data_IF_222255580172
#
_entry.id   IF_222255580172
#
_cell.length_a   1.000
_cell.length_b   1.000
_cell.length_c   1.000
_cell.angle_alpha   90.00
_cell.angle_beta   90.00
_cell.angle_gamma   90.00
#
_symmetry.space_group_name_H-M   'P 1'
#
loop_
_entity.id
_entity.type
_entity.pdbx_description
1 polymer ?
#
# COMPACT_ATOMS: atom_id res chain seq x y z
N UNK A 1 35.38 -53.92 -24.80
CA UNK A 1 34.30 -54.85 -23.26
C UNK A 1 34.58 -53.43 -22.95
N UNK A 2 33.02 -52.54 -22.24
CA UNK A 2 31.78 -52.72 -21.74
C UNK A 2 31.98 -52.62 -19.88
N UNK A 3 31.89 -51.92 -19.63
CA UNK A 3 30.97 -51.47 -18.43
C UNK A 3 30.85 -52.40 -17.35
N UNK A 4 30.15 -51.58 -16.10
CA UNK A 4 29.09 -50.84 -15.71
C UNK A 4 29.39 -50.46 -14.25
N UNK A 5 29.55 -49.08 -14.42
CA UNK A 5 28.98 -48.41 -12.70
C UNK A 5 28.46 -46.97 -12.67
N UNK A 6 27.89 -46.28 -13.74
CA UNK A 6 27.08 -44.91 -13.03
C UNK A 6 25.63 -44.81 -13.52
N UNK A 7 24.90 -45.57 -12.70
CA UNK A 7 23.27 -45.40 -12.65
C UNK A 7 22.20 -45.54 -11.62
N UNK A 8 23.20 -44.79 -10.52
CA UNK A 8 22.14 -45.02 -9.04
C UNK A 8 21.41 -43.27 -8.33
N UNK A 9 22.68 -42.14 -8.69
CA UNK A 9 22.74 -40.95 -8.29
C UNK A 9 21.82 -39.52 -9.18
N UNK A 10 21.34 -40.37 -10.41
CA UNK A 10 20.54 -39.25 -11.53
C UNK A 10 19.23 -39.53 -10.96
N UNK A 11 18.93 -40.58 -11.00
CA UNK A 11 17.42 -40.62 -10.98
C UNK A 11 16.30 -40.47 -9.67
N UNK A 12 17.50 -40.52 -8.28
CA UNK A 12 16.60 -40.10 -7.03
C UNK A 12 16.64 -38.47 -6.44
N UNK A 13 17.00 -37.81 -7.77
CA UNK A 13 16.33 -36.62 -7.60
C UNK A 13 15.98 -35.86 -8.69
N UNK A 14 15.71 -36.61 -9.71
CA UNK A 14 14.66 -35.94 -10.85
C UNK A 14 13.31 -36.55 -10.45
N UNK A 15 13.01 -37.72 -10.19
CA UNK A 15 11.70 -38.40 -9.00
C UNK A 15 11.42 -37.85 -7.96
N UNK A 16 12.22 -37.12 -6.91
CA UNK A 16 11.65 -36.34 -6.01
C UNK A 16 11.20 -34.47 -6.92
N UNK A 17 12.16 -34.22 -7.50
CA UNK A 17 11.90 -32.87 -8.01
C UNK A 17 9.89 -33.46 -8.53
N UNK A 18 9.86 -34.63 -10.12
CA UNK A 18 8.23 -34.87 -10.67
C UNK A 18 7.50 -35.06 -9.87
N UNK A 19 8.05 -35.91 -8.64
CA UNK A 19 6.91 -35.90 -7.42
C UNK A 19 6.47 -34.66 -6.59
N UNK A 20 7.24 -34.10 -6.26
CA UNK A 20 6.97 -32.88 -5.65
C UNK A 20 6.08 -31.39 -6.54
N UNK A 21 6.07 -31.24 -7.44
CA UNK A 21 5.80 -30.58 -8.78
C UNK A 21 4.44 -31.25 -9.15
N UNK A 22 4.02 -33.08 -8.94
CA UNK A 22 2.91 -33.60 -8.72
C UNK A 22 2.03 -33.16 -7.36
N UNK A 23 2.78 -33.38 -6.23
CA UNK A 23 1.89 -33.08 -5.10
C UNK A 23 1.61 -31.37 -4.69
N UNK A 24 2.94 -30.85 -5.04
CA UNK A 24 2.54 -29.38 -5.25
C UNK A 24 0.63 -28.89 -6.37
N UNK A 25 0.82 -28.99 -7.46
CA UNK A 25 -0.41 -29.10 -8.51
C UNK A 25 -1.53 -29.59 -7.30
N UNK A 26 -1.29 -30.51 -7.31
CA UNK A 26 -2.86 -31.44 -6.51
C UNK A 26 -2.89 -30.91 -5.40
N UNK A 27 -1.74 -29.80 -4.24
CA UNK A 27 -2.49 -29.40 -2.61
C UNK A 27 -3.04 -27.94 -3.38
N UNK A 28 -2.69 -27.23 -4.03
CA UNK A 28 -2.99 -26.12 -4.24
C UNK A 28 -4.37 -25.89 -5.47
N UNK A 29 -4.94 -27.43 -5.98
CA UNK A 29 -6.19 -27.75 -6.30
C UNK A 29 -6.93 -27.74 -5.78
N UNK A 30 -6.85 -28.56 -4.63
CA UNK A 30 -8.01 -28.36 -3.19
C UNK A 30 -7.12 -28.34 -2.21
N UNK A 31 -8.06 -26.91 -1.14
CA UNK A 31 -7.20 -26.71 -0.20
C UNK A 31 -8.66 -26.83 1.15
N UNK A 32 -9.62 -28.10 1.13
CA UNK A 32 -10.63 -28.24 1.65
C UNK A 32 -10.73 -29.40 3.27
N UNK A 33 -9.29 -29.66 2.89
CA UNK A 33 -8.53 -30.14 4.24
C UNK A 33 -6.88 -29.68 4.65
N UNK A 34 -6.34 -28.94 3.61
CA UNK A 34 -5.20 -28.07 3.90
C UNK A 34 -5.29 -27.12 5.03
N UNK A 35 -4.38 -27.81 6.29
CA UNK A 35 -4.47 -26.68 6.75
C UNK A 35 -3.60 -25.53 6.96
N UNK A 36 -3.65 -24.13 7.82
CA UNK A 36 -3.12 -22.76 6.92
C UNK A 36 -1.71 -22.72 7.13
N UNK A 37 -1.53 -23.78 7.95
CA UNK A 37 -0.06 -24.02 8.40
C UNK A 37 0.80 -24.80 7.56
N UNK A 38 0.00 -25.91 7.17
CA UNK A 38 0.82 -26.97 6.14
C UNK A 38 0.88 -25.69 4.73
N UNK A 39 -0.48 -25.34 4.46
CA UNK A 39 -0.35 -24.46 3.09
C UNK A 39 0.95 -23.29 2.89
N UNK A 40 1.09 -22.76 3.79
CA UNK A 40 2.34 -21.65 4.34
C UNK A 40 3.58 -22.74 4.51
N UNK A 41 3.90 -23.28 4.54
CA UNK A 41 5.03 -24.33 4.18
C UNK A 41 5.16 -24.78 3.09
N UNK A 42 4.11 -25.14 1.94
CA UNK A 42 4.01 -25.59 0.79
C UNK A 42 4.25 -24.34 0.21
N UNK A 43 3.91 -23.40 0.47
CA UNK A 43 4.51 -21.89 -0.86
C UNK A 43 5.91 -21.46 -0.77
N UNK A 44 6.28 -22.07 0.82
CA UNK A 44 7.99 -22.07 0.52
C UNK A 44 8.39 -23.16 -0.10
N UNK A 45 8.58 -24.46 0.09
CA UNK A 45 8.66 -25.23 -0.80
C UNK A 45 8.79 -25.51 -2.43
N UNK A 46 7.16 -24.71 -2.79
CA UNK A 46 6.97 -24.95 -4.40
C UNK A 46 8.15 -23.58 -4.93
N UNK A 47 7.99 -22.26 -3.59
CA UNK A 47 9.13 -21.39 -4.21
C UNK A 47 10.68 -21.90 -4.41
N UNK A 48 11.18 -22.43 -3.27
CA UNK A 48 12.49 -23.11 -2.89
C UNK A 48 12.95 -23.84 -4.54
N UNK A 49 11.64 -25.16 -4.73
CA UNK A 49 12.19 -26.19 -5.26
C UNK A 49 12.12 -25.79 -6.82
N UNK A 50 11.17 -24.67 -7.53
CA UNK A 50 11.32 -24.38 -8.79
C UNK A 50 12.51 -23.33 -9.46
N UNK A 51 12.68 -24.18 -10.67
CA UNK A 51 13.97 -23.62 -11.52
C UNK A 51 14.14 -22.44 -12.16
N UNK A 52 12.84 -21.69 -12.21
CA UNK A 52 12.74 -20.37 -12.82
C UNK A 52 13.43 -19.04 -11.97
N UNK A 53 12.98 -17.96 -12.68
CA UNK A 53 13.47 -16.61 -12.15
C UNK A 53 12.27 -16.46 -11.42
N UNK A 54 12.58 -15.92 -9.72
CA UNK A 54 11.87 -15.31 -8.80
C UNK A 54 10.60 -14.97 -9.31
N UNK A 55 10.60 -13.72 -10.34
CA UNK A 55 9.51 -13.04 -10.74
C UNK A 55 8.25 -14.09 -11.65
N UNK A 56 9.34 -15.14 -12.41
CA UNK A 56 8.55 -15.74 -12.89
C UNK A 56 7.51 -16.89 -12.04
N UNK A 57 8.52 -17.50 -11.06
CA UNK A 57 7.94 -18.07 -9.66
C UNK A 57 6.62 -18.00 -8.89
N UNK A 58 7.12 -16.13 -8.55
CA UNK A 58 5.93 -15.51 -8.12
C UNK A 58 5.04 -15.62 -8.66
N UNK A 59 4.37 -15.48 -10.24
CA UNK A 59 3.71 -15.16 -11.13
C UNK A 59 2.76 -16.66 -10.94
N UNK A 60 3.74 -17.60 -10.91
CA UNK A 60 2.95 -19.07 -11.17
C UNK A 60 2.06 -19.39 -10.12
N UNK A 61 2.55 -19.18 -8.38
CA UNK A 61 2.48 -19.50 -7.57
C UNK A 61 1.35 -18.23 -7.20
N UNK A 62 1.20 -16.87 -7.16
CA UNK A 62 -0.14 -16.25 -7.38
C UNK A 62 -1.51 -16.96 -7.77
N UNK A 63 -0.92 -17.19 -9.09
CA UNK A 63 -2.07 -17.80 -10.11
C UNK A 63 -2.55 -19.69 -9.67
N UNK A 64 -1.80 -19.98 -8.91
CA UNK A 64 -2.32 -21.60 -8.43
C UNK A 64 -2.83 -20.86 -6.76
N UNK A 65 -2.09 -20.14 -5.99
CA UNK A 65 -2.88 -19.83 -4.85
C UNK A 65 -4.19 -18.61 -5.09
N UNK A 66 -4.69 -18.29 -5.92
CA UNK A 66 -5.88 -17.37 -6.16
C UNK A 66 -6.69 -18.85 -7.18
N UNK A 67 -6.67 -20.07 -7.85
CA UNK A 67 -7.29 -21.02 -7.86
C UNK A 67 -7.63 -21.27 -6.70
N UNK A 68 -6.46 -22.06 -6.34
CA UNK A 68 -6.89 -22.30 -4.64
C UNK A 68 -7.85 -21.82 -3.84
N UNK A 69 -7.68 -20.10 -3.78
CA UNK A 69 -8.76 -19.67 -2.89
C UNK A 69 -10.20 -19.28 -3.71
N UNK A 70 -10.29 -19.99 -5.31
CA UNK A 70 -11.79 -20.11 -5.90
C UNK A 70 -12.18 -21.04 -5.27
N UNK A 71 -11.20 -22.13 -5.04
CA UNK A 71 -12.09 -23.51 -4.91
C UNK A 71 -12.33 -23.89 -3.35
N UNK A 72 -12.55 -22.37 -2.38
CA UNK A 72 -13.35 -21.89 -1.20
C UNK A 72 -12.76 -22.62 -0.38
N UNK A 73 -11.27 -22.52 0.36
CA UNK A 73 -10.53 -23.76 1.04
C UNK A 73 -11.61 -23.34 2.69
N UNK A 74 -11.62 -24.35 3.58
CA UNK A 74 -12.10 -24.36 5.21
C UNK A 74 -11.11 -23.42 5.49
N UNK A 75 -11.96 -22.77 6.45
CA UNK A 75 -13.25 -22.50 6.26
C UNK A 75 -14.18 -21.64 5.10
N UNK A 76 -13.73 -20.62 5.26
CA UNK A 76 -13.89 -19.55 3.59
C UNK A 76 -12.49 -19.08 3.65
N UNK A 77 -12.04 -18.45 2.02
CA UNK A 77 -10.95 -17.78 1.75
C UNK A 77 -10.71 -16.59 2.70
N UNK A 78 -11.29 -16.06 2.78
CA UNK A 78 -10.96 -14.58 3.48
C UNK A 78 -10.35 -14.83 5.06
N UNK A 79 -11.31 -16.19 5.82
CA UNK A 79 -10.78 -16.34 6.83
C UNK A 79 -9.30 -16.84 6.75
N UNK A 80 -9.43 -17.98 6.13
CA UNK A 80 -7.66 -18.69 5.40
C UNK A 80 -6.81 -17.88 5.28
N UNK A 81 -7.32 -16.84 4.24
CA UNK A 81 -5.68 -15.65 4.11
C UNK A 81 -5.59 -15.08 5.36
N UNK A 82 -6.35 -14.57 6.57
CA UNK A 82 -5.98 -14.15 7.61
C UNK A 82 -5.10 -15.25 8.55
N UNK A 83 -6.01 -16.71 8.83
CA UNK A 83 -4.94 -17.47 9.50
C UNK A 83 -3.31 -17.82 9.20
N UNK A 84 -3.62 -17.37 7.49
CA UNK A 84 -1.80 -17.71 7.01
C UNK A 84 -1.13 -16.27 7.45
N UNK A 85 -1.80 -15.31 7.34
CA UNK A 85 -0.62 -14.14 7.68
C UNK A 85 -0.52 -14.15 8.90
N UNK A 86 -0.94 -14.53 9.74
CA UNK A 86 -0.98 -14.96 11.07
C UNK A 86 0.37 -16.02 11.42
N UNK A 87 0.95 -16.79 10.07
CA UNK A 87 1.80 -17.98 10.48
C UNK A 87 3.11 -17.72 9.34
N UNK A 88 2.38 -16.25 8.74
CA UNK A 88 4.00 -16.39 7.53
C UNK A 88 4.99 -15.62 8.04
N UNK A 89 5.19 -14.80 9.89
CA UNK A 89 6.38 -14.46 10.38
C UNK A 89 7.12 -15.41 10.29
N UNK A 90 6.76 -16.62 10.65
CA UNK A 90 7.30 -17.33 11.01
C UNK A 90 8.38 -18.04 9.95
N UNK A 91 8.26 -17.89 9.06
CA UNK A 91 9.00 -18.43 7.55
C UNK A 91 10.37 -17.36 7.68
N UNK A 92 10.14 -15.95 8.15
CA UNK A 92 11.44 -15.00 8.77
C UNK A 92 11.27 -14.69 7.29
N UNK A 93 12.41 -13.09 6.81
CA UNK A 93 12.55 -12.66 5.55
C UNK A 93 13.40 -13.75 5.22
N UNK A 94 13.41 -13.78 3.37
CA UNK A 94 12.64 -12.70 2.69
C UNK A 94 11.09 -13.14 2.40
N UNK A 95 10.81 -14.43 2.93
CA UNK A 95 9.39 -14.98 2.60
C UNK A 95 7.80 -13.71 2.94
N UNK A 96 8.19 -13.55 4.04
CA UNK A 96 7.11 -12.69 4.89
C UNK A 96 6.92 -11.83 4.13
N UNK A 97 7.06 -10.99 3.51
CA UNK A 97 6.51 -9.59 2.86
C UNK A 97 6.30 -10.33 1.34
N UNK A 98 6.84 -11.12 0.52
CA UNK A 98 6.89 -11.61 -0.83
C UNK A 98 5.04 -12.26 -0.65
N UNK A 99 5.16 -13.29 0.28
CA UNK A 99 3.94 -13.86 0.47
C UNK A 99 2.93 -13.59 0.90
N UNK A 100 2.94 -12.43 1.73
CA UNK A 100 1.81 -11.74 2.08
C UNK A 100 1.35 -11.05 1.25
N UNK A 101 2.03 -10.25 0.18
CA UNK A 101 1.69 -10.02 -0.72
C UNK A 101 0.89 -10.87 -1.92
N UNK A 102 1.74 -11.70 -1.62
CA UNK A 102 1.07 -12.81 -2.74
C UNK A 102 -0.69 -13.47 -2.59
N UNK A 103 -0.52 -13.48 -0.96
CA UNK A 103 -1.77 -13.97 -0.29
C UNK A 103 -2.83 -12.86 -0.66
N UNK A 104 -2.73 -11.45 -0.21
CA UNK A 104 -3.66 -10.35 -0.05
C UNK A 104 -3.74 -10.33 -1.62
N UNK A 105 -2.90 -10.20 -2.19
CA UNK A 105 -3.11 -9.38 -4.22
C UNK A 105 -4.06 -10.67 -4.75
N UNK A 106 -4.06 -12.09 -4.07
CA UNK A 106 -4.98 -13.40 -4.72
C UNK A 106 -6.12 -13.32 -4.12
N UNK A 107 -6.51 -13.01 -2.79
CA UNK A 107 -7.71 -12.58 -1.58
C UNK A 107 -8.14 -11.62 -2.71
N UNK A 108 -7.60 -10.44 -3.01
CA UNK A 108 -8.61 -9.38 -3.64
C UNK A 108 -8.79 -9.40 -5.18
N UNK A 109 -8.17 -10.58 -5.95
CA UNK A 109 -8.33 -11.02 -7.11
C UNK A 109 -9.95 -11.99 -7.17
N UNK A 110 -9.90 -12.67 -6.07
CA UNK A 110 -11.16 -13.80 -6.32
C UNK A 110 -12.44 -12.74 -5.57
N UNK A 111 -12.40 -11.69 -4.71
CA UNK A 111 -13.16 -10.84 -4.38
C UNK A 111 -13.63 -10.00 -5.44
N UNK A 112 -12.83 -9.52 -5.92
CA UNK A 112 -12.93 -8.96 -7.76
C UNK A 112 -14.20 -9.53 -8.57
N UNK A 113 -13.89 -10.80 -8.64
CA UNK A 113 -14.25 -11.57 -9.32
C UNK A 113 -15.93 -12.25 -9.10
N UNK A 114 -15.93 -12.62 -8.25
CA UNK A 114 -17.19 -12.99 -7.39
C UNK A 114 -17.41 -12.00 -6.42
N UNK A 115 -18.82 -11.27 -7.16
CA UNK A 115 -19.31 -9.80 -6.79
C UNK A 115 -19.83 -10.05 -5.88
N UNK A 116 -20.21 -10.82 -4.74
CA UNK A 116 -20.92 -11.79 -3.93
C UNK A 116 -20.05 -12.40 -2.72
N UNK A 117 -18.92 -12.21 -2.27
CA UNK A 117 -18.47 -12.56 -1.38
C UNK A 117 -17.74 -11.69 -0.23
N UNK A 118 -19.15 -11.15 0.41
CA UNK A 118 -19.28 -10.37 1.45
C UNK A 118 -18.34 -10.73 2.32
N UNK A 119 -17.53 -10.79 3.44
CA UNK A 119 -16.66 -11.63 4.12
C UNK A 119 -17.42 -11.94 5.08
N UNK A 120 -17.29 -13.01 5.75
CA UNK A 120 -18.33 -13.74 7.15
C UNK A 120 -17.50 -12.66 7.85
N UNK A 121 -18.56 -12.93 9.12
CA UNK A 121 -18.17 -11.79 10.48
C UNK A 121 -16.83 -12.72 10.80
N UNK A 122 -16.68 -13.90 10.71
CA UNK A 122 -14.98 -14.65 11.44
C UNK A 122 -14.42 -14.51 10.31
N UNK A 123 -14.22 -14.06 9.34
CA UNK A 123 -13.32 -13.54 8.33
C UNK A 123 -12.48 -12.23 8.79
N UNK A 124 -14.28 -11.21 8.99
CA UNK A 124 -13.87 -9.81 9.72
C UNK A 124 -12.95 -9.99 11.30
N UNK A 125 -13.71 -10.76 12.07
CA UNK A 125 -12.76 -10.99 12.91
C UNK A 125 -11.48 -11.50 13.37
N UNK A 126 -11.22 -12.34 12.94
CA UNK A 126 -9.43 -12.56 12.39
C UNK A 126 -8.82 -11.71 11.85
N UNK A 127 -9.41 -10.75 11.03
CA UNK A 127 -8.54 -9.72 10.34
C UNK A 127 -8.11 -8.19 11.32
N UNK A 128 -9.10 -8.48 12.10
CA UNK A 128 -9.22 -7.26 13.07
C UNK A 128 -8.15 -7.27 14.00
N UNK A 129 -8.51 -9.00 14.38
CA UNK A 129 -7.46 -9.65 15.60
C UNK A 129 -5.56 -9.40 15.00
N UNK A 130 -5.75 -9.98 13.70
CA UNK A 130 -4.38 -9.69 13.36
C UNK A 130 -3.82 -8.53 12.68
N UNK A 131 -4.82 -7.35 12.74
CA UNK A 131 -4.75 -5.67 12.70
C UNK A 131 -4.60 -5.14 14.06
N UNK A 132 -4.57 -5.61 15.04
CA UNK A 132 -4.51 -5.24 16.50
C UNK A 132 -3.20 -5.72 16.97
N UNK A 133 -2.65 -7.76 16.38
CA UNK A 133 -1.54 -7.82 17.08
C UNK A 133 -0.33 -7.32 15.78
N UNK A 134 -0.96 -6.75 14.69
CA UNK A 134 0.52 -6.09 13.83
C UNK A 134 1.01 -4.76 14.71
N UNK A 135 -0.55 -3.81 14.92
CA UNK A 135 -0.14 -2.86 15.40
C UNK A 135 1.16 -2.42 17.17
N UNK A 136 0.00 -3.87 17.67
CA UNK A 136 0.83 -4.32 19.09
C UNK A 136 2.44 -4.96 19.07
N UNK A 137 2.90 -4.86 17.90
CA UNK A 137 4.21 -5.41 17.48
C UNK A 137 4.14 -6.85 17.67
N UNK A 138 3.17 -7.85 18.18
CA UNK A 138 3.19 -9.31 18.36
C UNK A 138 3.07 -10.10 17.14
N UNK A 139 2.65 -9.39 16.08
CA UNK A 139 2.86 -10.13 14.71
C UNK A 139 3.56 -9.12 13.72
N UNK A 140 5.30 -9.93 13.47
CA UNK A 140 5.87 -8.89 12.71
C UNK A 140 5.91 -8.58 10.91
N UNK A 141 4.62 -8.00 10.72
CA UNK A 141 4.39 -7.69 9.61
C UNK A 141 5.02 -5.66 9.10
N UNK A 142 5.01 -5.69 8.03
CA UNK A 142 5.23 -4.28 7.85
C UNK A 142 4.52 -4.04 7.60
N UNK A 143 4.52 -2.32 7.18
CA UNK A 143 3.41 -1.48 7.71
C UNK A 143 2.58 -1.58 6.38
N UNK A 144 2.71 -1.65 5.41
CA UNK A 144 2.37 -1.88 3.49
C UNK A 144 1.46 -3.02 3.88
N UNK A 145 1.66 -3.96 4.66
CA UNK A 145 0.90 -5.28 4.79
C UNK A 145 -0.14 -4.52 6.21
N UNK A 146 -0.28 -4.18 7.02
CA UNK A 146 -1.53 -3.77 7.70
C UNK A 146 -2.48 -2.72 7.01
N UNK A 147 -1.48 -1.75 6.04
CA UNK A 147 -2.65 -1.24 5.26
C UNK A 147 -3.35 -1.94 4.09
N UNK A 148 -3.24 -2.82 3.79
CA UNK A 148 -3.26 -3.65 2.46
C UNK A 148 -4.71 -4.73 3.11
N UNK A 149 -4.53 -5.09 4.49
CA UNK A 149 -5.10 -5.74 5.49
C UNK A 149 -6.60 -5.67 5.66
N UNK A 150 -6.62 -4.05 6.04
CA UNK A 150 -7.70 -3.46 6.51
C UNK A 150 -8.42 -2.91 4.88
N UNK A 151 -7.54 -2.78 4.18
CA UNK A 151 -8.10 -2.50 2.74
C UNK A 151 -8.83 -3.52 2.42
N UNK A 152 -8.20 -4.85 2.19
CA UNK A 152 -9.11 -5.94 1.68
C UNK A 152 -10.25 -6.57 2.41
N UNK A 153 -10.52 -6.25 4.06
CA UNK A 153 -11.36 -6.59 4.79
C UNK A 153 -12.65 -6.13 4.93
N UNK A 154 -12.12 -4.62 4.51
CA UNK A 154 -13.07 -2.72 4.40
C UNK A 154 -13.11 -3.33 6.17
N UNK A 155 -11.87 -2.99 7.37
CA UNK A 155 -12.24 -2.83 8.23
C UNK A 155 -12.16 -1.12 8.58
N UNK A 156 -13.50 -1.14 9.75
CA UNK A 156 -13.57 0.03 9.57
C UNK A 156 -13.52 0.49 11.28
N UNK A 157 -13.46 1.74 11.91
CA UNK A 157 -13.42 1.85 12.94
C UNK A 157 -14.05 1.02 14.07
N UNK A 158 -15.33 0.36 13.80
CA UNK A 158 -16.40 -0.17 14.55
C UNK A 158 -15.73 -1.17 15.10
N UNK A 159 -15.35 -2.00 13.67
CA UNK A 159 -14.86 -3.26 13.90
C UNK A 159 -13.88 -3.77 14.86
N UNK A 160 -12.90 -2.77 15.34
CA UNK A 160 -12.12 -2.40 16.57
C UNK A 160 -12.61 -2.42 17.55
N UNK A 161 -13.84 -1.17 18.07
CA UNK A 161 -14.32 -1.29 19.03
C UNK A 161 -15.61 -2.32 19.48
N UNK A 162 -15.84 -3.06 18.55
CA UNK A 162 -16.41 -4.58 19.02
C UNK A 162 -15.16 -5.28 19.30
N UNK A 163 -14.28 -5.46 18.77
CA UNK A 163 -13.08 -6.76 19.50
C UNK A 163 -12.51 -6.28 20.55
N UNK A 164 -12.31 -4.87 20.96
CA UNK A 164 -11.57 -4.53 21.82
C UNK A 164 -12.73 -4.72 23.27
N UNK A 165 -13.86 -3.99 23.15
CA UNK A 165 -14.80 -4.00 24.54
C UNK A 165 -15.47 -4.99 24.37
N UNK A 166 -15.99 -6.18 23.55
CA UNK A 166 -16.45 -7.56 23.33
C UNK A 166 -18.23 -7.22 23.38
N UNK A 167 -18.66 -6.47 23.50
CA UNK A 167 -20.07 -5.92 23.27
C UNK A 167 -20.05 -4.34 23.33
N UNK A 168 -21.38 -4.38 22.13
CA UNK A 168 -22.11 -2.94 21.49
C UNK A 168 -22.49 -1.96 22.53
N UNK A 169 -21.91 -0.83 23.46
CA UNK A 169 -22.08 -0.26 24.33
C UNK A 169 -21.73 1.49 23.93
N UNK A 170 -22.45 2.60 25.03
CA UNK A 170 -21.94 3.97 24.42
C UNK A 170 -20.66 3.99 24.62
N UNK A 171 -20.09 4.78 23.75
CA UNK A 171 -18.75 5.44 23.42
C UNK A 171 -17.50 3.94 23.30
N UNK A 172 -17.89 2.92 22.70
CA UNK A 172 -17.78 2.32 22.45
C UNK A 172 -16.55 2.76 21.18
N UNK A 173 -16.78 3.37 20.24
CA UNK A 173 -16.21 4.37 19.27
C UNK A 173 -14.72 5.10 19.74
N UNK A 174 -15.52 5.52 21.17
CA UNK A 174 -14.13 6.76 21.73
C UNK A 174 -13.27 5.89 21.86
N UNK A 175 -13.16 4.63 22.79
CA UNK A 175 -12.42 4.04 22.89
C UNK A 175 -11.53 3.74 22.08
N UNK A 176 -12.32 2.93 21.14
CA UNK A 176 -11.58 2.07 19.67
C UNK A 176 -10.66 3.68 19.17
N UNK A 177 -11.15 4.34 19.08
CA UNK A 177 -10.79 6.32 18.34
C UNK A 177 -9.01 6.24 19.89
N UNK A 178 -9.73 6.11 20.64
CA UNK A 178 -8.41 6.34 21.66
C UNK A 178 -7.36 5.27 21.83
N UNK A 179 -7.72 4.22 21.56
CA UNK A 179 -6.30 3.13 21.06
C UNK A 179 -5.50 3.11 20.28
N UNK A 180 -6.73 3.70 18.85
CA UNK A 180 -5.77 3.77 17.69
C UNK A 180 -4.75 5.06 17.50
N UNK A 181 -5.17 6.23 18.10
CA UNK A 181 -4.50 6.92 18.49
C UNK A 181 -2.79 6.82 18.76
N UNK A 182 -3.08 6.14 19.89
CA UNK A 182 -2.19 5.45 20.57
C UNK A 182 -1.06 4.91 19.63
N UNK A 183 -1.45 4.26 19.28
CA UNK A 183 -0.62 3.33 18.12
C UNK A 183 -0.29 4.59 16.58
N UNK A 184 -0.99 5.07 16.66
CA UNK A 184 -0.59 6.50 15.32
C UNK A 184 0.19 7.13 15.85
N UNK A 185 0.32 7.73 16.95
CA UNK A 185 1.32 8.55 17.47
C UNK A 185 2.81 7.76 18.02
N UNK A 186 2.81 6.63 18.23
CA UNK A 186 3.72 5.63 17.83
C UNK A 186 4.23 5.44 16.38
N UNK A 187 3.71 5.32 15.09
CA UNK A 187 3.81 5.48 13.77
C UNK A 187 4.82 6.61 13.51
N UNK A 188 4.21 8.38 14.38
CA UNK A 188 4.43 9.66 14.33
C UNK A 188 5.83 9.46 14.66
N UNK A 189 6.10 8.97 16.05
CA UNK A 189 7.67 8.58 16.93
C UNK A 189 8.44 8.16 16.09
N UNK A 190 8.08 7.08 15.36
CA UNK A 190 9.15 6.29 14.44
C UNK A 190 9.50 6.50 13.36
N UNK A 191 8.36 7.79 12.65
CA UNK A 191 8.77 8.68 11.49
C UNK A 191 8.36 7.68 9.98
N UNK A 192 7.49 6.77 10.67
CA UNK A 192 6.64 6.38 9.42
C UNK A 192 5.48 7.05 9.32
N UNK A 193 5.27 8.56 8.84
CA UNK A 193 4.49 9.24 8.38
C UNK A 193 3.29 9.12 7.39
N UNK A 194 3.59 8.21 6.50
CA UNK A 194 2.64 7.69 5.58
C UNK A 194 1.37 6.54 5.87
N UNK A 195 2.05 5.96 7.39
CA UNK A 195 1.21 4.83 7.60
C UNK A 195 0.63 5.15 8.96
N UNK A 196 1.14 6.10 9.07
CA UNK A 196 0.45 7.19 10.32
C UNK A 196 -1.19 7.92 9.66
N UNK A 197 -0.67 9.05 8.80
CA UNK A 197 -1.58 9.83 7.75
C UNK A 197 -2.77 8.71 7.24
N UNK A 198 -2.39 7.36 6.77
CA UNK A 198 -3.44 6.87 6.09
C UNK A 198 -4.10 6.15 7.23
N UNK A 199 -3.70 6.05 8.37
CA UNK A 199 -4.58 5.59 9.77
C UNK A 199 -5.15 6.48 10.05
N UNK A 200 -4.86 7.71 9.92
CA UNK A 200 -5.88 8.72 10.40
C UNK A 200 -6.85 8.83 9.66
N UNK A 201 -6.48 8.93 8.48
CA UNK A 201 -7.57 9.35 7.13
C UNK A 201 -8.75 7.82 7.37
N UNK A 202 -8.40 7.00 7.41
CA UNK A 202 -9.23 5.52 7.18
C UNK A 202 -10.32 5.59 8.37
N UNK A 203 -9.77 5.76 9.55
CA UNK A 203 -10.05 6.09 10.88
C UNK A 203 -11.34 7.40 10.79
N UNK A 204 -11.23 7.99 10.17
CA UNK A 204 -11.31 9.75 9.84
C UNK A 204 -11.27 10.10 11.38
N UNK A 205 -10.06 10.22 11.56
CA UNK A 205 -9.38 10.63 13.57
C UNK A 205 -8.64 11.63 12.93
N UNK A 206 -9.15 13.11 13.57
CA UNK A 206 -8.60 14.60 12.96
C UNK A 206 -8.16 14.96 14.62
N UNK A 207 -6.45 14.77 14.33
CA UNK A 207 -5.97 15.40 15.16
C UNK A 207 -5.31 16.71 14.30
N UNK A 208 -5.84 17.92 15.34
CA UNK A 208 -5.36 19.46 14.86
C UNK A 208 -3.93 19.59 15.05
N UNK A 209 -2.92 19.21 14.66
CA UNK A 209 -1.65 20.07 14.71
C UNK A 209 -1.05 20.20 13.16
N UNK A 210 -1.13 22.01 13.03
CA UNK A 210 -0.37 21.76 12.20
C UNK A 210 0.99 21.84 12.51
N UNK A 211 1.89 21.24 13.48
CA UNK A 211 3.16 20.90 14.14
C UNK A 211 3.23 19.76 13.52
N UNK A 212 2.71 18.71 12.82
CA UNK A 212 2.83 17.29 12.68
C UNK A 212 3.22 17.47 11.01
N UNK A 213 2.46 18.41 10.45
CA UNK A 213 2.53 19.07 8.74
C UNK A 213 4.26 19.78 8.62
N UNK A 214 4.50 20.67 9.35
CA UNK A 214 5.83 21.12 9.44
C UNK A 214 6.91 20.13 9.52
N UNK A 215 6.49 19.08 11.17
CA UNK A 215 7.88 17.83 10.88
C UNK A 215 7.96 16.82 10.10
N UNK A 216 6.44 16.26 9.26
CA UNK A 216 7.15 16.09 7.99
C UNK A 216 7.56 16.71 6.62
N UNK A 217 7.02 17.72 6.56
CA UNK A 217 7.90 18.99 5.64
C UNK A 217 9.55 19.08 5.90
N UNK A 218 10.11 18.67 6.83
CA UNK A 218 11.41 19.16 7.68
C UNK A 218 11.95 17.50 7.13
N UNK A 219 11.12 16.72 7.56
CA UNK A 219 11.77 15.27 7.32
C UNK A 219 11.83 14.36 5.81
N UNK A 220 11.66 15.72 4.95
CA UNK A 220 10.77 15.63 3.31
C UNK A 220 10.67 14.72 3.57
N UNK A 221 9.00 14.25 3.99
CA UNK A 221 8.04 13.42 3.93
C UNK A 221 7.06 13.98 3.51
N UNK A 222 7.21 14.39 2.03
CA UNK A 222 6.30 15.10 1.39
C UNK A 222 4.92 14.35 0.77
N UNK A 223 4.82 13.56 -0.09
CA UNK A 223 3.77 12.56 0.11
C UNK A 223 2.64 12.44 1.15
N UNK A 224 3.11 12.31 2.10
CA UNK A 224 2.53 11.90 3.43
C UNK A 224 2.03 13.34 4.03
N UNK A 225 2.65 14.31 3.97
CA UNK A 225 2.16 15.67 4.16
C UNK A 225 0.87 15.88 3.03
N UNK A 226 1.05 15.89 1.62
CA UNK A 226 -0.43 16.38 0.80
C UNK A 226 -1.24 15.29 1.21
N UNK A 227 -0.69 13.80 1.61
CA UNK A 227 -2.21 13.23 2.10
C UNK A 227 -2.58 14.17 3.05
N UNK A 228 -2.26 13.79 4.09
CA UNK A 228 -2.53 14.76 5.88
C UNK A 228 -3.31 16.07 5.54
N UNK A 229 -2.84 16.97 4.12
CA UNK A 229 -3.34 18.59 4.30
C UNK A 229 -4.91 17.93 3.72
N UNK A 230 -4.41 17.19 2.21
CA UNK A 230 -6.24 16.91 1.74
C UNK A 230 -7.01 16.20 2.62
N UNK A 231 -6.91 15.91 3.22
CA UNK A 231 -7.71 15.18 4.64
C UNK A 231 -8.23 16.34 5.76
N UNK A 232 -7.21 16.51 6.43
CA UNK A 232 -7.72 18.42 6.79
C UNK A 232 -7.95 19.13 6.11
N UNK A 233 -8.13 19.37 4.87
CA UNK A 233 -8.92 20.46 4.29
C UNK A 233 -8.30 21.98 3.82
N UNK A 234 -8.74 22.61 3.51
CA UNK A 234 -8.10 23.90 3.22
C UNK A 234 -7.56 24.45 3.71
N UNK A 235 -7.46 24.93 5.31
CA UNK A 235 -6.76 25.27 5.44
C UNK A 235 -4.95 24.83 5.96
N UNK A 236 -5.13 23.68 6.12
CA UNK A 236 -3.69 22.79 6.40
C UNK A 236 -3.54 22.71 4.85
N UNK A 237 -4.09 22.53 3.45
CA UNK A 237 -3.35 23.31 2.39
C UNK A 237 -2.89 23.91 2.04
N UNK A 238 -3.71 25.47 2.71
CA UNK A 238 -3.02 26.67 2.44
C UNK A 238 -1.37 26.82 3.08
N UNK A 239 -1.63 26.15 4.57
CA UNK A 239 -0.19 25.83 4.97
C UNK A 239 0.89 25.82 4.40
N UNK A 240 0.41 24.33 3.82
CA UNK A 240 1.27 23.22 3.02
C UNK A 240 1.92 23.84 1.79
N UNK A 241 1.34 25.00 1.26
CA UNK A 241 1.45 25.88 0.19
C UNK A 241 2.35 26.66 0.60
N UNK A 242 2.30 27.26 2.05
CA UNK A 242 2.94 28.28 2.28
C UNK A 242 4.48 27.43 2.72
N UNK A 243 4.16 26.55 3.02
CA UNK A 243 5.31 25.49 3.38
C UNK A 243 6.36 25.55 2.46
N UNK A 244 5.94 24.86 1.33
CA UNK A 244 6.69 24.85 0.04
C UNK A 244 6.99 25.75 -0.69
N UNK A 245 6.75 26.90 -0.45
CA UNK A 245 7.39 28.55 -0.87
C UNK A 245 8.41 28.70 0.12
N UNK A 246 8.05 28.34 1.00
CA UNK A 246 9.36 29.02 2.38
C UNK A 246 10.08 28.00 1.88
N UNK A 247 10.63 26.60 1.32
CA UNK A 247 11.36 25.84 1.15
C UNK A 247 11.79 25.60 -0.42
N UNK A 248 11.24 27.40 -1.44
CA UNK A 248 11.90 27.33 -2.37
C UNK A 248 11.36 26.06 -3.54
N UNK A 249 10.08 25.70 -3.05
CA UNK A 249 9.81 24.24 -3.83
C UNK A 249 8.34 24.89 -4.61
N UNK A 250 8.25 26.15 -6.02
CA UNK A 250 7.69 26.49 -6.45
C UNK A 250 7.49 25.59 -7.46
N UNK A 251 7.24 24.69 -7.82
CA UNK A 251 6.31 23.57 -8.62
C UNK A 251 5.70 22.73 -7.96
N UNK A 252 5.76 22.30 -6.89
CA UNK A 252 4.91 21.46 -5.50
C UNK A 252 3.98 22.14 -5.34
N UNK A 253 4.63 23.41 -4.65
CA UNK A 253 3.65 24.93 -4.52
C UNK A 253 2.18 24.89 -5.58
N UNK A 254 3.15 25.07 -6.72
CA UNK A 254 1.76 25.37 -8.03
C UNK A 254 0.57 23.79 -8.30
N UNK A 255 1.57 22.82 -8.17
CA UNK A 255 1.01 21.74 -8.50
C UNK A 255 -0.10 21.46 -7.26
N UNK A 256 -0.11 21.66 -5.65
CA UNK A 256 -1.10 21.63 -4.54
C UNK A 256 -2.51 22.56 -4.99
N UNK A 257 -1.72 23.55 -5.61
CA UNK A 257 -3.01 24.77 -5.94
C UNK A 257 -3.80 24.93 -6.90
N UNK A 258 -3.26 23.84 -7.52
CA UNK A 258 -3.88 23.27 -8.56
C UNK A 258 -4.66 22.03 -8.98
N UNK A 259 -4.63 20.82 -8.10
CA UNK A 259 -5.17 19.97 -7.81
C UNK A 259 -6.32 20.06 -7.03
N UNK A 260 -5.86 20.97 -6.11
CA UNK A 260 -7.02 21.63 -4.77
C UNK A 260 -8.19 22.97 -5.38
N UNK A 261 -8.16 23.39 -6.36
CA UNK A 261 -8.83 24.31 -6.80
C UNK A 261 -8.40 25.68 -5.58
N UNK A 262 -7.15 25.92 -5.57
CA UNK A 262 -7.01 27.07 -4.47
C UNK A 262 -6.29 28.36 -5.19
N UNK A 263 -6.54 28.42 -6.78
CA UNK A 263 -5.98 29.50 -6.96
C UNK A 263 -6.55 31.05 -6.64
N UNK A 264 -7.57 31.03 -6.32
CA UNK A 264 -7.92 32.52 -5.59
C UNK A 264 -7.62 33.16 -4.27
N UNK A 265 -7.10 31.58 -3.83
CA UNK A 265 -5.68 32.11 -2.92
C UNK A 265 -4.55 32.39 -2.79
N UNK A 266 -3.74 31.89 -3.68
CA UNK A 266 -2.66 31.80 -4.29
C UNK A 266 -2.18 32.24 -5.37
N UNK A 267 -3.05 33.45 -6.29
CA UNK A 267 -2.96 33.71 -7.31
C UNK A 267 -1.87 34.26 -8.05
N UNK A 268 -0.97 34.29 -7.12
CA UNK A 268 1.08 35.45 -7.27
C UNK A 268 1.76 34.50 -7.84
N UNK A 269 1.36 32.79 -6.63
CA UNK A 269 1.98 31.26 -6.81
C UNK A 269 1.80 31.02 -7.81
N UNK A 270 0.26 30.75 -8.49
CA UNK A 270 0.27 30.31 -10.31
C UNK A 270 0.97 31.27 -11.35
N UNK A 271 0.84 32.51 -10.83
CA UNK A 271 1.54 33.14 -11.87
C UNK A 271 2.65 32.70 -12.14
N UNK A 272 3.17 33.33 -11.18
CA UNK A 272 4.72 33.07 -10.84
C UNK A 272 5.49 31.57 -11.15
N UNK A 273 4.72 30.43 -11.18
CA UNK A 273 5.17 29.54 -11.62
C UNK A 273 5.32 29.14 -13.23
N UNK A 274 3.98 29.79 -13.56
CA UNK A 274 3.60 29.54 -15.15
C UNK A 274 4.90 30.40 -16.03
N UNK A 275 5.05 31.76 -15.40
CA UNK A 275 5.95 33.31 -15.94
C UNK A 275 7.60 32.22 -16.29
N UNK A 276 8.20 31.61 -14.46
CA UNK A 276 9.39 30.62 -14.63
C UNK A 276 9.47 29.30 -15.60
N UNK A 277 8.17 28.54 -15.98
CA UNK A 277 8.20 27.87 -16.38
C UNK A 277 8.38 28.48 -17.95
N UNK A 278 7.56 29.64 -18.42
CA UNK A 278 8.11 29.90 -19.96
C UNK A 278 9.59 30.49 -19.97
N UNK A 279 9.62 31.52 -19.17
CA UNK A 279 11.25 31.68 -19.02
C UNK A 279 12.18 30.35 -19.83
N UNK A 280 12.01 29.40 -18.80
CA UNK A 280 13.25 28.17 -18.72
C UNK A 280 12.89 27.81 -20.19
N UNK A 281 11.56 27.43 -20.92
CA UNK A 281 11.30 27.20 -22.06
C UNK A 281 12.14 28.34 -23.22
N UNK A 282 11.75 29.64 -23.35
CA UNK A 282 12.39 30.69 -23.65
C UNK A 282 14.07 30.35 -24.00
N UNK A 283 14.79 30.37 -22.52
CA UNK A 283 16.37 30.36 -22.24
C UNK A 283 16.75 28.67 -23.18
N UNK A 284 15.70 28.00 -23.17
CA UNK A 284 16.13 26.98 -24.64
C UNK A 284 15.86 26.77 -25.90
N UNK A 285 15.41 28.17 -26.05
CA UNK A 285 14.89 28.18 -27.71
C UNK A 285 13.54 27.52 -28.25
N UNK A 286 12.39 26.89 -27.17
CA UNK A 286 11.40 26.29 -27.33
C UNK A 286 10.13 27.40 -27.34
N UNK A 287 10.41 28.56 -28.56
CA UNK A 287 9.65 29.52 -28.74
C UNK A 287 8.02 29.17 -28.57
N UNK A 288 7.96 27.84 -29.79
CA UNK A 288 6.72 27.44 -29.81
C UNK A 288 6.02 26.89 -29.16
N UNK A 289 6.61 25.90 -27.88
CA UNK A 289 6.40 25.03 -27.02
C UNK A 289 5.87 26.40 -25.76
N UNK A 290 6.65 27.22 -25.40
CA UNK A 290 6.43 28.32 -24.66
C UNK A 290 5.53 29.19 -25.54
N UNK A 291 4.85 29.91 -26.60
CA UNK A 291 3.77 30.33 -26.29
C UNK A 291 2.73 29.41 -26.41
N UNK A 292 2.37 28.25 -27.23
CA UNK A 292 1.49 27.24 -26.94
C UNK A 292 0.95 27.14 -25.47
N UNK A 293 2.09 27.29 -24.47
CA UNK A 293 1.97 26.86 -22.93
C UNK A 293 1.10 28.07 -22.20
N UNK A 294 1.56 29.77 -23.17
CA UNK A 294 0.12 30.52 -22.87
C UNK A 294 -1.11 30.22 -22.92
N UNK A 295 -1.81 29.36 -23.13
CA UNK A 295 -2.97 28.92 -23.77
C UNK A 295 -4.08 30.32 -24.00
N UNK A 296 -3.57 31.38 -24.69
CA UNK A 296 -4.17 32.82 -24.89
C UNK A 296 -4.42 33.84 -23.61
N UNK A 297 -3.52 33.11 -22.52
CA UNK A 297 -3.62 34.08 -21.65
C UNK A 297 -2.66 35.40 -21.92
N UNK A 298 -3.17 36.45 -22.06
CA UNK A 298 -2.97 37.72 -22.47
C UNK A 298 -1.45 38.31 -21.55
N UNK A 299 -1.48 37.81 -20.46
CA UNK A 299 -0.71 38.55 -19.39
C UNK A 299 0.43 37.80 -19.72
N UNK A 300 0.59 36.08 -19.78
CA UNK A 300 1.50 35.20 -19.84
C UNK A 300 2.07 35.76 -21.38
N UNK A 301 1.40 35.65 -22.46
CA UNK A 301 1.91 35.98 -23.49
C UNK A 301 2.98 37.60 -23.60
N UNK A 302 2.04 38.27 -23.02
CA UNK A 302 3.28 39.94 -22.99
C UNK A 302 4.53 39.37 -22.03
N UNK A 303 4.20 39.30 -21.16
CA UNK A 303 5.87 38.16 -20.25
C UNK A 303 6.66 37.71 -20.90
N UNK A 304 5.94 36.69 -22.28
CA UNK A 304 6.89 36.01 -22.94
C UNK A 304 7.51 36.91 -23.78
N UNK A 305 6.68 37.29 -24.24
CA UNK A 305 7.35 38.74 -25.66
C UNK A 305 8.32 39.80 -24.79
N UNK A 306 8.07 39.99 -23.82
CA UNK A 306 9.38 40.62 -23.23
C UNK A 306 10.45 39.84 -22.79
N UNK A 307 10.06 38.57 -22.26
CA UNK A 307 11.40 37.78 -22.16
C UNK A 307 12.36 37.34 -23.57
N UNK A 308 11.56 37.53 -24.67
CA UNK A 308 11.90 37.13 -26.12
C UNK A 308 13.00 38.40 -26.34
N UNK A 309 12.51 40.04 -25.93
CA UNK A 309 13.63 40.85 -26.58
C UNK A 309 14.54 41.45 -25.98
N UNK A 310 14.80 40.31 -24.55
CA UNK A 310 15.80 40.95 -23.52
C UNK A 310 17.01 39.82 -23.20
N UNK A 311 16.62 38.95 -24.73
CA UNK A 311 17.77 37.82 -24.56
C UNK A 311 18.50 38.31 -25.95
#
# INVERSE_FOLDING_TARGET
>A
MKSVEVSMHHSKCEENICQTDSICLHTFSDLSHVPPAAFVYLLKECYICGSHKATHKFRVLQQQVTQALYNSPQPDASTFVAQCLYLLPSLGPPYTEGFSHLLLSSLRRVKTSKSVLSDSSDARHHAVQLSLDILAGFVPHEDRILIKVLEIYDLELKDFGEAICGLEHDGMLDIAKAHMEHYIFNFIKAESYMTAVTLLERFQIHLSSESLLVKMMQNNQFKAAEKWATFMGKPMLCLLVQTYLDMKMLKNAYNMITRNNLKQEFPYVYHLYKESSLKKLAEKGCWDIAESRTNKDRQLLEYLILSINLC
#
